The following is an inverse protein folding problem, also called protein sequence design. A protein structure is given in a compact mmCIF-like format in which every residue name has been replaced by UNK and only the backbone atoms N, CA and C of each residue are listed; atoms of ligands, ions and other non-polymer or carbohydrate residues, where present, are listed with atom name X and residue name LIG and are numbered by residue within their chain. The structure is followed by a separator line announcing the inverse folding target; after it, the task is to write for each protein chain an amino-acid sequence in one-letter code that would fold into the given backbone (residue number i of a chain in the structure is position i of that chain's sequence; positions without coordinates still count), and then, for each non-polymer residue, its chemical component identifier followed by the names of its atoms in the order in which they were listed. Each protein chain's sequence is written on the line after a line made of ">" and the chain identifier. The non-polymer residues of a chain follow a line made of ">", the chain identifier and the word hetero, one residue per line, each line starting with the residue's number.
data_IF_673155855261
#
_entry.id   IF_673155855261
#
_cell.length_a   1.000
_cell.length_b   1.000
_cell.length_c   1.000
_cell.angle_alpha   90.00
_cell.angle_beta   90.00
_cell.angle_gamma   90.00
#
_symmetry.space_group_name_H-M   'P 1'
#
loop_
_entity.id
_entity.type
_entity.pdbx_description
1 polymer ?
#
# COMPACT_ATOMS: atom_id res chain seq x y z
N UNK A 1 23.89 5.41 -9.10
CA UNK A 1 22.94 5.40 -10.06
C UNK A 1 21.85 6.21 -10.21
N UNK A 2 20.95 6.50 -11.68
CA UNK A 2 19.93 7.14 -11.70
C UNK A 2 18.73 6.76 -11.33
N UNK A 3 17.86 8.24 -11.05
CA UNK A 3 16.44 8.03 -10.14
C UNK A 3 15.85 7.10 -10.84
N UNK A 4 15.77 6.73 -12.09
CA UNK A 4 15.01 5.95 -12.65
C UNK A 4 15.12 4.33 -13.08
N UNK A 5 16.33 3.98 -12.60
CA UNK A 5 16.82 3.01 -12.21
C UNK A 5 17.10 2.76 -10.82
N UNK A 6 17.23 3.28 -9.98
CA UNK A 6 16.17 2.93 -9.00
C UNK A 6 14.92 2.87 -8.31
N UNK A 7 14.21 3.83 -8.85
CA UNK A 7 13.00 3.34 -9.11
C UNK A 7 12.16 1.99 -9.60
N UNK A 8 12.74 2.17 -10.58
CA UNK A 8 12.67 0.66 -10.92
C UNK A 8 12.89 -0.89 -10.16
N UNK A 9 14.36 -0.85 -9.41
CA UNK A 9 14.61 -1.68 -8.84
C UNK A 9 14.12 -1.57 -7.55
N UNK A 10 13.56 -0.69 -6.59
CA UNK A 10 12.47 -0.36 -5.80
C UNK A 10 11.22 -1.11 -6.29
N UNK A 11 10.63 -0.75 -7.25
CA UNK A 11 9.16 -1.63 -7.74
C UNK A 11 9.30 -3.00 -7.83
N UNK A 12 10.34 -4.07 -7.77
CA UNK A 12 10.49 -5.21 -7.48
C UNK A 12 10.90 -5.85 -6.47
N UNK A 13 10.90 -5.20 -5.29
CA UNK A 13 10.56 -5.27 -3.96
C UNK A 13 9.21 -5.75 -3.19
N UNK A 14 9.07 -6.31 -2.20
CA UNK A 14 8.04 -6.49 -1.32
C UNK A 14 7.75 -5.55 -0.91
N UNK A 15 6.67 -5.09 -0.26
CA UNK A 15 5.91 -3.75 0.60
C UNK A 15 7.03 -3.33 1.74
N UNK A 16 7.03 -4.97 1.94
CA UNK A 16 7.90 -5.20 3.70
C UNK A 16 9.72 -4.13 3.27
N UNK A 17 9.97 -4.95 2.08
CA UNK A 17 11.53 -4.50 1.97
C UNK A 17 12.00 -3.16 1.61
N UNK A 18 10.39 -2.59 1.14
CA UNK A 18 10.38 -1.45 0.57
C UNK A 18 10.73 -0.11 1.42
N UNK A 19 9.87 -0.57 2.86
CA UNK A 19 9.00 -0.21 3.77
C UNK A 19 10.78 -0.05 4.73
N UNK A 20 11.54 -1.09 4.86
CA UNK A 20 13.43 -1.41 5.46
C UNK A 20 14.09 -0.97 4.97
N UNK A 21 14.21 -0.69 2.83
CA UNK A 21 14.76 0.35 2.32
C UNK A 21 14.80 2.12 3.06
N UNK A 22 13.44 2.19 3.08
CA UNK A 22 13.12 3.67 3.33
C UNK A 22 14.22 4.20 4.89
N UNK A 23 14.25 3.62 5.13
CA UNK A 23 14.97 3.59 6.80
C UNK A 23 16.38 3.70 6.46
N UNK A 24 16.73 3.38 5.27
CA UNK A 24 18.54 2.86 4.89
C UNK A 24 19.40 4.68 4.79
N UNK A 25 18.00 5.41 3.85
CA UNK A 25 18.89 6.43 3.98
C UNK A 25 17.76 7.27 3.51
N UNK A 26 18.44 8.82 3.89
CA UNK A 26 17.40 10.09 3.00
C UNK A 26 16.59 9.82 1.54
N UNK A 27 18.03 9.60 0.43
CA UNK A 27 17.57 8.99 -0.62
C UNK A 27 17.04 7.87 -1.10
N UNK A 28 17.05 6.69 -0.37
CA UNK A 28 15.70 6.25 -0.65
C UNK A 28 14.64 6.01 0.44
N UNK A 29 14.24 7.20 1.39
CA UNK A 29 13.43 7.46 2.24
C UNK A 29 12.41 8.18 0.87
N UNK A 30 13.08 9.29 -0.01
CA UNK A 30 12.25 10.23 -0.93
C UNK A 30 12.65 9.20 -1.96
N UNK A 31 13.10 8.33 -2.57
CA UNK A 31 12.54 7.20 -3.38
C UNK A 31 11.42 6.51 -2.89
N UNK A 32 11.00 5.78 -2.01
CA UNK A 32 10.43 5.14 -1.35
C UNK A 32 8.79 5.80 -1.20
N UNK A 33 8.96 6.92 -0.73
CA UNK A 33 8.19 8.06 -0.61
C UNK A 33 7.38 8.35 -1.60
N UNK A 34 8.07 8.26 -2.97
CA UNK A 34 7.27 8.92 -3.92
C UNK A 34 6.14 8.55 -4.76
N UNK A 35 5.56 9.71 -5.09
CA UNK A 35 4.20 9.29 -6.15
C UNK A 35 4.35 8.48 -7.12
N UNK A 36 4.83 8.36 -7.80
CA UNK A 36 5.35 7.49 -9.12
C UNK A 36 5.68 6.20 -8.62
N UNK A 37 6.34 5.92 -7.54
CA UNK A 37 6.43 4.76 -6.76
C UNK A 37 5.28 4.01 -6.68
N UNK A 38 4.40 5.02 -5.45
CA UNK A 38 3.39 4.16 -5.13
C UNK A 38 1.80 4.24 -6.02
N UNK A 39 2.50 4.65 -7.30
CA UNK A 39 1.27 5.17 -8.25
C UNK A 39 1.46 3.13 -8.96
N UNK A 40 2.58 2.94 -9.56
CA UNK A 40 2.88 1.84 -9.81
C UNK A 40 3.05 0.53 -8.96
N UNK A 41 2.90 0.91 -7.50
CA UNK A 41 2.79 -0.01 -6.17
C UNK A 41 1.02 -0.48 -6.46
N UNK A 42 0.23 0.39 -6.66
CA UNK A 42 -1.26 0.77 -7.23
C UNK A 42 -2.05 -0.54 -8.12
N UNK A 43 -0.95 -0.06 -9.08
CA UNK A 43 -1.48 -0.73 -10.41
C UNK A 43 -0.71 -2.22 -10.38
N UNK A 44 0.03 -2.32 -9.49
CA UNK A 44 0.65 -4.04 -9.54
C UNK A 44 -0.30 -4.44 -8.30
N UNK A 45 -1.01 -4.24 -7.24
CA UNK A 45 -1.24 -4.85 -6.12
C UNK A 45 -2.80 -4.44 -6.24
N UNK A 46 -3.61 -2.96 -6.79
CA UNK A 46 -5.12 -3.42 -6.81
C UNK A 46 -5.50 -4.13 -8.09
N UNK A 47 -6.63 -4.44 -7.68
CA UNK A 47 -7.80 -5.19 -8.68
C UNK A 47 -8.42 -4.57 -9.37
N UNK A 48 -8.66 -3.03 -9.09
CA UNK A 48 -9.22 -2.31 -9.89
C UNK A 48 -8.83 -1.58 -10.32
N UNK A 49 -9.41 -0.99 -11.98
CA UNK A 49 -9.03 -0.35 -12.78
C UNK A 49 -8.92 1.14 -12.15
N UNK A 50 -7.96 1.57 -12.80
CA UNK A 50 -7.24 3.34 -12.39
C UNK A 50 -8.28 3.98 -13.52
N UNK A 51 -9.44 4.57 -12.66
CA UNK A 51 -10.25 5.53 -13.66
C UNK A 51 -9.47 6.82 -13.23
N UNK A 52 -10.57 7.73 -14.14
CA UNK A 52 -10.58 9.49 -13.92
C UNK A 52 -10.37 9.71 -12.41
N UNK A 53 -11.88 9.64 -12.25
CA UNK A 53 -11.60 10.38 -10.99
C UNK A 53 -10.62 9.62 -9.61
N UNK A 54 -10.09 8.19 -9.95
CA UNK A 54 -9.16 7.55 -8.73
C UNK A 54 -7.82 8.28 -9.68
N UNK A 55 -7.83 9.23 -10.32
CA UNK A 55 -6.38 9.50 -10.54
C UNK A 55 -6.41 11.02 -10.27
N UNK A 56 -7.50 11.73 -10.44
CA UNK A 56 -7.80 12.78 -9.37
C UNK A 56 -7.98 13.10 -8.05
N UNK A 57 -8.43 12.06 -7.37
CA UNK A 57 -8.76 11.56 -6.22
C UNK A 57 -6.61 11.43 -6.07
N UNK A 58 -5.92 10.46 -6.45
CA UNK A 58 -4.48 10.43 -5.99
C UNK A 58 -4.03 11.49 -6.52
N UNK A 59 -4.20 12.02 -7.60
CA UNK A 59 -3.56 13.74 -7.41
C UNK A 59 -3.64 14.90 -5.86
N UNK A 60 -4.80 15.26 -5.42
CA UNK A 60 -5.36 15.63 -4.40
C UNK A 60 -4.48 14.94 -2.51
N UNK A 61 -4.31 13.52 -3.13
CA UNK A 61 -4.11 13.19 -1.65
C UNK A 61 -2.94 12.88 -1.87
N UNK A 62 -2.71 12.14 -2.86
CA UNK A 62 -1.12 11.31 -2.57
C UNK A 62 -1.48 9.77 -3.53
N UNK A 63 -0.80 9.25 -4.36
CA UNK A 63 -1.14 7.78 -4.58
C UNK A 63 -0.65 6.65 -3.06
N UNK A 64 0.44 6.65 -2.17
CA UNK A 64 0.37 6.46 -1.08
C UNK A 64 -0.75 6.30 -0.54
N UNK A 65 -1.41 7.48 -0.15
CA UNK A 65 -3.01 7.38 0.88
C UNK A 65 -3.67 6.34 0.20
N UNK A 66 -3.84 6.80 -0.92
CA UNK A 66 -5.18 6.00 -1.33
C UNK A 66 -5.32 4.53 -1.68
N UNK A 67 -3.88 4.31 -1.89
CA UNK A 67 -3.40 3.05 -1.78
C UNK A 67 -3.83 2.55 -0.50
N UNK A 68 -3.92 2.70 0.60
CA UNK A 68 -3.74 2.96 2.01
C UNK A 68 -5.40 2.43 2.67
N UNK A 69 -6.19 3.66 1.95
CA UNK A 69 -7.06 3.91 2.14
C UNK A 69 -8.43 2.65 1.30
N UNK A 70 -8.46 2.14 0.11
CA UNK A 70 -8.32 1.22 -0.11
C UNK A 70 -8.44 -0.41 0.32
N UNK A 71 -6.77 -0.13 0.87
CA UNK A 71 -6.89 -1.64 1.92
C UNK A 71 -7.58 -1.38 2.84
N UNK A 72 -7.62 -0.15 4.03
CA UNK A 72 -8.31 0.04 4.85
C UNK A 72 -10.24 0.00 4.76
N UNK A 73 -10.44 0.26 3.66
CA UNK A 73 -12.06 0.01 3.36
C UNK A 73 -12.12 -1.36 3.18
N UNK A 74 -11.35 -2.24 2.65
CA UNK A 74 -11.76 -3.77 2.34
C UNK A 74 -11.99 -4.40 3.73
N UNK A 75 -10.26 -3.65 4.36
CA UNK A 75 -10.61 -4.76 5.96
C UNK A 75 -11.63 -4.40 6.90
N UNK A 76 -11.97 -3.25 6.62
CA UNK A 76 -13.38 -2.41 7.35
C UNK A 76 -14.31 -3.63 6.68
N UNK A 77 -14.75 -3.89 5.59
CA UNK A 77 -15.75 -4.42 4.66
C UNK A 77 -15.72 -6.05 5.75
N UNK A 78 -14.51 -6.40 5.00
CA UNK A 78 -14.32 -8.21 6.21
C UNK A 78 -14.89 -7.89 7.67
N UNK A 79 -14.51 -6.76 7.98
CA UNK A 79 -14.61 -7.14 9.70
C UNK A 79 -16.07 -7.40 9.53
N UNK A 80 -16.57 -6.12 8.91
CA UNK A 80 -18.04 -5.97 9.05
C UNK A 80 -18.95 -7.30 8.64
N UNK A 81 -18.20 -8.21 7.66
CA UNK A 81 -19.30 -9.20 6.77
C UNK A 81 -18.54 -10.17 8.12
N UNK A 82 -17.54 -10.77 8.70
CA UNK A 82 -17.50 -11.50 9.69
C UNK A 82 -18.15 -11.44 10.60
N UNK A 83 -18.56 -9.76 11.23
CA UNK A 83 -19.35 -10.05 12.82
C UNK A 83 -20.68 -10.25 11.79
N UNK A 84 -20.85 -10.43 10.64
CA UNK A 84 -22.63 -10.86 10.37
C UNK A 84 -22.89 -12.03 10.19
N UNK A 85 -21.86 -12.88 9.73
CA UNK A 85 -21.80 -14.18 9.42
C UNK A 85 -21.54 -15.46 10.13
N UNK A 86 -20.93 -14.71 11.52
CA UNK A 86 -21.31 -15.81 12.65
C UNK A 86 -20.79 -17.31 12.60
N UNK A 87 -20.84 -18.15 11.86
CA UNK A 87 -19.74 -19.06 11.52
C UNK A 87 -19.56 -19.74 9.99
N UNK A 88 -18.79 -19.93 9.81
CA UNK A 88 -18.15 -20.57 8.48
C UNK A 88 -18.35 -19.74 6.81
N UNK A 89 -17.23 -18.71 6.98
CA UNK A 89 -16.70 -18.10 5.99
C UNK A 89 -15.68 -18.71 5.69
N UNK A 90 -14.74 -19.81 5.03
CA UNK A 90 -13.13 -19.71 4.82
C UNK A 90 -12.77 -19.18 3.46
N UNK A 91 -11.72 -17.87 3.61
CA UNK A 91 -11.91 -17.34 2.33
C UNK A 91 -10.51 -17.89 1.88
N UNK A 92 -11.14 -18.15 -0.06
CA UNK A 92 -10.15 -17.92 -0.61
C UNK A 92 -9.17 -16.92 -0.23
N UNK A 93 -7.85 -17.70 0.58
CA UNK A 93 -6.78 -16.71 0.97
C UNK A 93 -6.00 -15.70 0.08
N UNK A 94 -6.18 -14.70 0.19
CA UNK A 94 -5.57 -13.46 0.17
C UNK A 94 -4.83 -13.72 1.74
N UNK A 95 -3.72 -14.58 1.48
CA UNK A 95 -2.77 -14.18 2.60
C UNK A 95 -2.43 -13.35 3.77
N UNK A 96 -3.16 -13.42 4.60
CA UNK A 96 -3.50 -12.63 5.84
C UNK A 96 -2.04 -12.90 6.57
N UNK A 97 -0.86 -13.06 6.27
CA UNK A 97 0.80 -12.91 6.03
C UNK A 97 1.23 -11.78 6.19
N UNK A 98 0.29 -11.26 5.00
CA UNK A 98 1.64 -10.25 4.37
C UNK A 98 1.34 -8.87 4.82
N UNK A 99 -0.17 -9.13 5.60
CA UNK A 99 -0.95 -7.59 6.15
C UNK A 99 -0.52 -7.29 8.11
N UNK A 100 0.07 -8.09 8.80
CA UNK A 100 0.27 -7.82 9.80
C UNK A 100 1.52 -6.73 10.32
N UNK A 101 2.41 -6.72 9.11
CA UNK A 101 3.92 -6.21 9.10
C UNK A 101 3.28 -4.73 8.83
N UNK A 102 2.83 -4.60 7.70
CA UNK A 102 2.35 -3.41 7.16
C UNK A 102 1.31 -2.26 8.19
N UNK A 103 0.75 -2.47 9.08
CA UNK A 103 -0.24 -2.03 10.04
C UNK A 103 0.77 -1.03 11.11
N UNK A 104 2.07 -1.84 11.21
CA UNK A 104 2.91 -1.26 12.48
C UNK A 104 3.07 0.34 11.92
N UNK A 105 3.83 0.28 10.65
CA UNK A 105 4.06 1.75 9.61
C UNK A 105 3.38 2.75 9.80
N UNK A 106 1.98 2.63 10.10
CA UNK A 106 0.74 3.39 10.46
C UNK A 106 0.89 4.47 11.40
N UNK A 107 1.16 3.52 12.30
CA UNK A 107 0.95 4.07 13.61
C UNK A 107 2.27 4.78 14.31
N UNK A 108 2.67 5.13 13.43
CA UNK A 108 4.61 5.50 13.90
C UNK A 108 4.81 7.14 13.26
N UNK A 109 3.11 7.50 12.37
CA UNK A 109 3.58 8.82 11.25
C UNK A 109 2.39 9.60 12.29
N UNK A 110 1.25 9.19 12.78
CA UNK A 110 0.49 10.26 13.98
C UNK A 110 0.71 10.98 14.90
N UNK A 111 2.01 10.83 15.29
CA UNK A 111 2.90 11.67 16.49
C UNK A 111 3.91 12.72 15.92
N UNK A 112 4.20 12.91 14.64
CA UNK A 112 5.24 14.24 14.34
C UNK A 112 4.34 15.55 13.86
#
# INVERSE_FOLDING_TARGET
>A
MSRPILLRIINYLELEDTAQLSQVSHLFNELCESDELWESIYHKHSPMPVTHDLVTLAQAIGWKKLFFTNKLQIQVQIRRHRQRTGHDWTPVVLDDSDWSSDMQLNSDYDLA
#
